data_IF_888653091861
#
_entry.id   IF_888653091861
#
_cell.length_a   1.000
_cell.length_b   1.000
_cell.length_c   1.000
_cell.angle_alpha   90.00
_cell.angle_beta   90.00
_cell.angle_gamma   90.00
#
_symmetry.space_group_name_H-M   'P 1'
#
loop_
_entity.id
_entity.type
_entity.pdbx_description
1 polymer ?
#
# COMPACT_ATOMS: atom_id res chain seq x y z
N UNK A 1 -10.87 -34.42 35.77
CA UNK A 1 -12.15 -33.64 35.23
C UNK A 1 -12.07 -32.23 35.80
N UNK A 2 -11.63 -31.40 36.70
CA UNK A 2 -11.35 -30.18 36.28
C UNK A 2 -10.35 -29.54 35.62
N UNK A 3 -9.15 -30.18 35.34
CA UNK A 3 -8.31 -29.93 34.24
C UNK A 3 -8.71 -29.46 32.76
N UNK A 4 -10.25 -30.18 32.53
CA UNK A 4 -10.70 -29.76 31.33
C UNK A 4 -11.95 -28.74 31.50
N UNK A 5 -12.66 -28.87 32.64
CA UNK A 5 -13.43 -27.61 33.27
C UNK A 5 -13.41 -26.51 33.27
N UNK A 6 -11.67 -26.17 33.67
CA UNK A 6 -10.93 -25.28 33.59
C UNK A 6 -10.22 -24.39 32.58
N UNK A 7 -10.34 -25.38 31.39
CA UNK A 7 -9.94 -25.09 29.79
C UNK A 7 -11.10 -24.66 29.15
N UNK A 8 -12.43 -25.38 29.48
CA UNK A 8 -13.20 -25.33 28.81
C UNK A 8 -14.14 -23.57 29.36
N UNK A 9 -13.35 -23.21 30.98
CA UNK A 9 -14.35 -21.83 31.50
C UNK A 9 -12.85 -20.69 30.94
N UNK A 10 -11.89 -20.90 30.45
CA UNK A 10 -10.90 -20.85 29.85
C UNK A 10 -11.70 -19.68 28.47
N UNK A 11 -12.05 -20.64 27.89
CA UNK A 11 -12.45 -20.55 26.48
C UNK A 11 -13.72 -19.99 25.91
N UNK A 12 -14.53 -20.57 27.44
CA UNK A 12 -15.83 -19.92 27.80
C UNK A 12 -15.36 -18.06 27.50
N UNK A 13 -14.76 -17.85 28.46
CA UNK A 13 -13.92 -16.36 28.72
C UNK A 13 -14.39 -15.36 27.74
N UNK A 14 -13.35 -16.25 26.78
CA UNK A 14 -12.80 -15.63 25.02
C UNK A 14 -13.70 -15.21 24.42
N UNK A 15 -15.29 -16.28 24.67
CA UNK A 15 -16.11 -16.19 23.56
C UNK A 15 -17.57 -15.66 24.03
N UNK A 16 -17.32 -15.42 25.64
CA UNK A 16 -18.50 -14.29 25.83
C UNK A 16 -18.27 -13.04 25.55
N UNK A 17 -18.87 -12.29 25.41
CA UNK A 17 -18.48 -10.61 24.91
C UNK A 17 -18.73 -10.19 26.40
N UNK A 18 -17.71 -9.61 27.26
CA UNK A 18 -17.41 -9.28 28.07
C UNK A 18 -18.60 -7.57 28.18
N UNK A 19 -19.63 -7.80 29.16
CA UNK A 19 -20.96 -7.48 29.28
C UNK A 19 -20.24 -6.01 30.34
N UNK A 20 -19.32 -5.67 30.20
CA UNK A 20 -18.72 -4.08 31.13
C UNK A 20 -17.62 -3.19 30.22
N UNK A 21 -17.40 -3.30 28.87
CA UNK A 21 -17.40 -2.08 28.34
C UNK A 21 -17.67 -1.80 26.96
N UNK A 22 -18.54 -0.64 27.05
CA UNK A 22 -18.95 -0.35 25.53
C UNK A 22 -18.12 0.14 25.02
N UNK A 23 -16.66 -0.52 24.42
CA UNK A 23 -16.15 -0.26 23.39
C UNK A 23 -17.17 0.49 22.03
N UNK A 24 -17.44 1.29 22.37
CA UNK A 24 -18.06 2.16 21.05
C UNK A 24 -16.68 1.89 20.47
N UNK A 25 -17.32 0.87 19.02
CA UNK A 25 -16.50 1.04 17.98
C UNK A 25 -16.43 2.47 17.05
N UNK A 26 -15.88 3.38 17.97
CA UNK A 26 -15.69 4.63 17.15
C UNK A 26 -14.62 4.54 16.26
N UNK A 27 -15.33 4.56 14.77
CA UNK A 27 -14.28 4.92 13.65
C UNK A 27 -13.48 6.38 14.20
N UNK A 28 -12.59 6.39 14.70
CA UNK A 28 -11.63 7.43 14.47
C UNK A 28 -12.10 8.00 12.93
N UNK A 29 -12.26 9.52 12.72
CA UNK A 29 -12.37 10.28 11.56
C UNK A 29 -11.36 10.07 11.15
N UNK A 30 -10.78 9.20 10.09
CA UNK A 30 -9.95 9.19 9.52
C UNK A 30 -10.04 10.35 8.21
N UNK A 31 -10.03 11.80 8.53
CA UNK A 31 -10.23 12.87 7.34
C UNK A 31 -9.18 13.23 6.72
N UNK A 32 -8.47 12.80 5.77
CA UNK A 32 -7.58 13.32 5.07
C UNK A 32 -7.58 14.83 4.82
N UNK A 33 -7.16 15.50 5.28
CA UNK A 33 -7.61 17.40 4.34
C UNK A 33 -6.80 18.13 5.42
N UNK A 34 -5.83 19.09 4.19
CA UNK A 34 -4.76 20.07 4.40
C UNK A 34 -5.24 21.23 5.56
N UNK A 35 -4.52 21.55 6.69
CA UNK A 35 -3.91 22.27 6.87
C UNK A 35 -2.85 22.17 8.84
N UNK A 36 -1.81 22.43 8.89
CA UNK A 36 -1.25 22.65 9.72
C UNK A 36 -2.02 22.91 11.46
N UNK A 37 -2.98 22.73 11.79
CA UNK A 37 -3.33 23.23 12.88
C UNK A 37 -4.65 21.45 13.57
N UNK A 38 -4.06 20.93 13.77
CA UNK A 38 -4.51 19.43 14.54
C UNK A 38 -4.70 19.88 16.32
N UNK A 39 -5.64 19.70 16.71
CA UNK A 39 -5.96 18.99 17.57
C UNK A 39 -5.80 17.52 18.09
N UNK A 40 -4.30 17.24 18.69
CA UNK A 40 -4.05 15.76 18.81
C UNK A 40 -5.40 15.73 19.55
N UNK A 41 -5.90 14.52 19.38
CA UNK A 41 -6.27 13.34 20.58
C UNK A 41 -5.44 12.77 21.38
N UNK A 42 -6.37 12.97 22.33
CA UNK A 42 -5.41 11.70 23.43
C UNK A 42 -4.47 10.78 22.71
N UNK A 43 -3.41 10.03 22.53
CA UNK A 43 -3.14 8.93 22.08
C UNK A 43 -3.43 7.92 23.35
N UNK A 44 -4.08 7.26 23.15
CA UNK A 44 -4.91 5.99 23.96
C UNK A 44 -3.58 4.94 24.25
N UNK A 45 -3.45 3.67 25.45
CA UNK A 45 -2.41 2.63 25.02
C UNK A 45 -2.95 1.32 24.34
N UNK A 46 -4.24 1.50 23.53
CA UNK A 46 -4.64 0.51 22.77
C UNK A 46 -4.53 1.24 21.28
N UNK A 47 -3.85 2.34 20.89
CA UNK A 47 -4.17 2.92 19.52
C UNK A 47 -2.91 1.82 18.65
N UNK A 48 -3.42 1.72 17.33
CA UNK A 48 -2.31 1.35 16.18
C UNK A 48 -1.70 2.61 15.84
N UNK A 49 -0.62 2.65 15.72
CA UNK A 49 0.21 4.17 15.06
C UNK A 49 0.85 3.71 13.80
N UNK A 50 1.49 4.37 13.29
CA UNK A 50 2.16 4.31 12.00
C UNK A 50 3.32 4.82 12.29
N UNK A 51 4.55 4.25 12.56
CA UNK A 51 5.73 4.54 12.55
C UNK A 51 6.69 5.02 11.71
N UNK A 52 6.67 4.25 10.53
CA UNK A 52 7.26 4.50 9.19
C UNK A 52 6.27 4.58 8.30
N UNK A 53 6.56 5.29 6.92
CA UNK A 53 5.90 5.22 5.78
C UNK A 53 6.78 5.71 4.74
N UNK A 54 6.68 5.24 3.35
CA UNK A 54 7.77 5.16 2.62
C UNK A 54 7.23 4.55 1.05
N UNK A 55 7.80 5.28 0.18
CA UNK A 55 7.23 4.64 -1.17
C UNK A 55 8.90 4.30 -2.15
N UNK A 56 8.38 3.67 -3.42
CA UNK A 56 9.14 4.31 -4.48
C UNK A 56 9.15 5.78 -5.05
N UNK A 57 9.83 6.10 -6.01
CA UNK A 57 9.10 6.90 -7.43
C UNK A 57 8.32 6.33 -8.10
N UNK A 58 6.86 7.41 -8.84
CA UNK A 58 6.22 5.86 -9.37
C UNK A 58 6.76 7.08 -11.07
N UNK A 59 6.89 5.56 -11.51
CA UNK A 59 7.44 5.91 -13.19
C UNK A 59 6.09 5.38 -14.07
N UNK A 60 6.32 6.37 -15.35
CA UNK A 60 4.93 5.85 -16.05
C UNK A 60 5.45 4.42 -17.36
N UNK A 61 4.41 3.37 -16.79
CA UNK A 61 4.61 2.22 -17.45
C UNK A 61 5.06 2.00 -19.09
N UNK A 62 5.62 1.01 -18.62
CA UNK A 62 6.32 0.45 -20.14
C UNK A 62 7.05 1.69 -20.71
N UNK A 63 7.32 2.83 -20.17
CA UNK A 63 8.38 3.59 -21.10
C UNK A 63 8.77 4.49 -20.06
N UNK A 64 8.91 4.61 -18.74
CA UNK A 64 9.16 5.12 -17.63
C UNK A 64 10.74 4.51 -16.78
N UNK A 65 11.24 5.26 -16.29
CA UNK A 65 12.56 4.77 -15.31
C UNK A 65 12.59 3.47 -14.74
N UNK A 66 11.31 3.12 -14.48
CA UNK A 66 11.10 1.37 -13.87
C UNK A 66 10.60 0.16 -14.67
N UNK A 67 10.38 0.36 -16.16
CA UNK A 67 10.06 -0.08 -17.55
C UNK A 67 10.75 -1.79 -17.67
N UNK A 68 12.06 -1.69 -17.05
CA UNK A 68 12.80 -2.61 -16.89
C UNK A 68 13.21 -3.29 -15.75
N UNK A 69 12.90 -2.74 -14.62
CA UNK A 69 12.78 -2.89 -13.32
C UNK A 69 11.61 -4.31 -12.92
N UNK A 70 12.53 -4.96 -12.19
CA UNK A 70 11.46 -6.70 -11.49
C UNK A 70 10.70 -5.80 -10.45
N UNK A 71 9.68 -6.59 -10.64
CA UNK A 71 7.98 -6.29 -8.97
C UNK A 71 8.64 -5.98 -7.76
N UNK A 72 9.56 -7.41 -7.49
CA UNK A 72 10.53 -7.42 -6.19
C UNK A 72 11.61 -6.11 -5.90
N UNK A 73 12.17 -5.81 -6.77
CA UNK A 73 13.11 -4.76 -7.12
C UNK A 73 12.30 -3.45 -6.22
N UNK A 74 11.41 -3.37 -6.93
CA UNK A 74 10.57 -2.04 -6.35
C UNK A 74 9.97 -2.01 -5.29
N UNK A 75 9.79 -3.15 -3.92
CA UNK A 75 8.77 -3.60 -3.19
C UNK A 75 10.73 -3.72 -1.66
N UNK A 76 11.23 -4.31 -2.72
CA UNK A 76 13.05 -4.73 -1.69
C UNK A 76 13.20 -3.56 -0.89
N UNK A 77 13.84 -2.27 -1.85
CA UNK A 77 14.19 -1.21 -1.32
C UNK A 77 12.92 -0.13 0.07
N UNK A 78 11.81 -0.54 -0.16
CA UNK A 78 10.82 -0.04 0.65
C UNK A 78 11.11 -0.56 2.21
N UNK A 79 11.18 -1.79 1.90
CA UNK A 79 10.61 -2.77 3.34
C UNK A 79 12.03 -2.88 3.76
N UNK A 80 13.14 -2.55 3.05
CA UNK A 80 14.50 -2.46 3.65
C UNK A 80 14.56 -0.67 4.62
N UNK A 81 14.16 0.37 3.85
CA UNK A 81 14.29 1.22 4.32
C UNK A 81 13.14 1.73 5.64
N UNK A 82 11.92 1.01 5.49
CA UNK A 82 11.42 0.64 7.13
C UNK A 82 11.92 0.00 8.08
N UNK A 83 13.09 -0.94 7.71
CA UNK A 83 13.61 -1.57 8.91
C UNK A 83 14.61 -0.89 9.21
N UNK A 84 15.67 -0.31 7.94
CA UNK A 84 16.82 0.69 8.64
C UNK A 84 16.82 1.89 9.23
N UNK A 85 15.24 2.62 9.03
CA UNK A 85 14.88 3.75 9.98
C UNK A 85 14.13 3.55 11.35
N UNK A 86 13.42 2.05 11.11
CA UNK A 86 13.22 2.64 12.52
C UNK A 86 14.06 1.26 13.97
N UNK A 87 14.76 0.59 13.26
CA UNK A 87 15.67 -0.42 13.34
C UNK A 87 15.31 -1.33 14.57
N UNK A 88 13.77 -1.88 14.22
CA UNK A 88 13.07 -2.73 14.49
C UNK A 88 14.12 -4.18 14.36
N UNK A 89 13.42 -4.82 15.18
CA UNK A 89 14.27 -6.47 14.75
C UNK A 89 13.29 -7.11 13.67
N UNK A 90 13.99 -7.36 12.32
CA UNK A 90 13.05 -7.95 11.38
C UNK A 90 12.02 -8.69 11.91
N UNK A 91 12.46 -9.95 12.73
CA UNK A 91 11.71 -11.18 13.31
C UNK A 91 10.86 -10.85 14.23
N UNK A 92 10.42 -9.50 14.81
CA UNK A 92 9.44 -9.10 15.69
C UNK A 92 8.47 -8.35 14.52
N UNK A 93 8.34 -9.44 13.20
CA UNK A 93 7.09 -8.48 12.39
C UNK A 93 6.40 -9.66 12.44
N UNK A 94 5.16 -9.21 12.95
CA UNK A 94 4.31 -10.81 12.69
C UNK A 94 3.39 -11.12 11.51
N UNK A 95 3.52 -10.30 10.66
CA UNK A 95 2.44 -10.29 9.28
C UNK A 95 3.13 -9.55 7.98
N UNK A 96 3.66 -9.87 6.77
CA UNK A 96 3.57 -8.78 6.11
C UNK A 96 2.52 -8.89 4.90
N UNK A 97 1.77 -7.67 5.00
CA UNK A 97 0.38 -7.84 3.83
C UNK A 97 0.74 -7.17 2.81
N UNK A 98 0.75 -7.20 1.63
CA UNK A 98 0.90 -6.60 0.15
C UNK A 98 -0.14 -6.54 -0.31
N UNK A 99 -0.61 -5.55 -1.10
CA UNK A 99 -1.65 -4.96 -1.96
C UNK A 99 -1.18 -4.97 -3.12
N UNK A 100 -1.99 -5.82 -4.17
CA UNK A 100 -1.20 -6.03 -5.10
C UNK A 100 -2.20 -6.00 -6.37
N UNK A 101 -2.53 -6.16 -7.65
CA UNK A 101 -3.43 -6.28 -8.85
C UNK A 101 -3.08 -7.52 -9.60
N UNK A 102 -2.43 -6.97 -10.81
CA UNK A 102 -2.24 -7.34 -11.89
C UNK A 102 -1.13 -8.75 -11.68
N UNK A 103 -0.64 -9.33 -10.81
CA UNK A 103 0.34 -9.98 -10.64
C UNK A 103 -0.23 -11.57 -10.71
N UNK A 104 0.06 -12.49 -11.20
CA UNK A 104 -0.48 -13.70 -11.56
C UNK A 104 -0.70 -14.29 -9.66
N UNK A 105 -1.62 -14.64 -9.26
CA UNK A 105 -1.37 -15.32 -8.36
C UNK A 105 -0.93 -15.52 -7.49
N UNK A 106 0.20 -17.02 -7.46
CA UNK A 106 0.98 -17.21 -6.64
C UNK A 106 2.25 -17.10 -7.20
N UNK A 107 2.41 -16.34 -8.72
CA UNK A 107 3.66 -15.82 -9.28
C UNK A 107 4.12 -14.27 -7.94
N UNK A 108 2.87 -13.57 -7.56
CA UNK A 108 3.07 -12.47 -7.20
C UNK A 108 3.13 -12.66 -5.53
N UNK A 109 2.92 -13.84 -5.18
CA UNK A 109 2.70 -13.92 -3.59
C UNK A 109 4.52 -14.34 -3.33
N UNK A 110 5.30 -15.04 -4.43
CA UNK A 110 6.27 -15.37 -4.73
C UNK A 110 7.42 -13.90 -5.07
N UNK A 111 6.69 -12.98 -5.66
CA UNK A 111 7.31 -11.75 -6.19
C UNK A 111 7.72 -11.37 -4.93
N UNK A 112 6.56 -10.96 -3.88
CA UNK A 112 6.18 -10.00 -2.19
C UNK A 112 7.23 -10.83 -1.65
N UNK A 113 7.31 -12.40 -1.21
CA UNK A 113 7.91 -13.17 -0.53
C UNK A 113 9.66 -12.71 -1.11
N UNK A 114 9.98 -12.85 -2.19
CA UNK A 114 11.21 -12.98 -2.52
C UNK A 114 12.00 -11.22 -1.99
N UNK A 115 10.69 -10.06 -2.59
CA UNK A 115 11.35 -8.95 -1.65
C UNK A 115 11.41 -9.00 -0.50
N UNK A 116 10.41 -9.47 0.29
CA UNK A 116 10.57 -9.45 2.08
C UNK A 116 12.05 -10.34 2.38
N UNK A 117 12.47 -11.44 1.88
CA UNK A 117 13.75 -12.33 2.03
C UNK A 117 14.64 -11.05 1.74
N UNK A 118 15.44 -10.30 0.52
CA UNK A 118 15.79 -9.65 0.20
C UNK A 118 16.14 -8.57 1.11
N UNK A 119 15.00 -7.78 1.54
CA UNK A 119 15.06 -7.07 2.56
C UNK A 119 15.45 -7.48 3.99
N UNK A 120 16.11 -8.28 4.09
CA UNK A 120 16.31 -9.07 5.42
C UNK A 120 15.39 -9.39 6.34
N UNK A 121 13.97 -9.33 6.01
CA UNK A 121 12.67 -10.28 7.06
C UNK A 121 12.80 -11.81 6.84
N UNK A 122 13.02 -12.20 7.59
CA UNK A 122 13.48 -13.56 7.95
C UNK A 122 12.25 -14.57 7.51
N UNK A 123 12.59 -15.70 7.56
CA UNK A 123 12.00 -16.84 6.73
C UNK A 123 10.49 -17.16 7.98
N UNK A 124 10.64 -17.10 8.88
CA UNK A 124 9.70 -16.90 10.46
C UNK A 124 8.44 -16.09 10.17
N UNK A 125 8.76 -14.90 9.59
CA UNK A 125 7.52 -13.64 9.19
C UNK A 125 7.11 -13.80 7.95
N UNK A 126 5.35 -14.57 8.19
CA UNK A 126 4.51 -14.40 6.79
C UNK A 126 4.74 -13.68 5.65
N UNK A 127 4.92 -13.50 4.82
CA UNK A 127 3.91 -12.87 3.73
C UNK A 127 2.91 -13.09 3.53
N UNK A 128 1.80 -11.82 2.98
CA UNK A 128 0.55 -12.55 1.84
C UNK A 128 -0.01 -11.33 1.38
N UNK A 129 -0.54 -11.83 0.04
CA UNK A 129 -0.70 -11.09 -0.74
C UNK A 129 -2.23 -10.31 -0.66
N UNK A 130 -3.10 -8.96 -0.78
CA UNK A 130 -4.39 -8.94 -1.13
C UNK A 130 -4.50 -8.03 -2.22
N UNK A 131 -5.96 -8.98 -2.79
CA UNK A 131 -6.20 -8.14 -3.75
C UNK A 131 -7.80 -7.19 -3.67
N UNK A 132 -7.76 -5.87 -3.36
CA UNK A 132 -8.98 -5.17 -3.68
C UNK A 132 -8.93 -4.22 -4.56
N UNK A 133 -8.52 -4.67 -5.78
CA UNK A 133 -8.39 -3.51 -6.61
C UNK A 133 -7.82 -2.38 -6.67
N UNK A 134 -8.20 -1.04 -7.05
CA UNK A 134 -7.36 0.40 -6.61
C UNK A 134 -6.85 0.64 -5.03
N UNK A 135 -8.06 -0.28 -3.83
CA UNK A 135 -7.68 0.13 -2.95
C UNK A 135 -6.89 -0.68 -1.75
N UNK A 136 -5.67 -1.90 -2.90
CA UNK A 136 -5.14 -2.94 -2.10
C UNK A 136 -3.97 -2.58 -1.08
N UNK A 137 -3.09 -1.27 -1.53
CA UNK A 137 -2.91 -0.95 -0.87
C UNK A 137 -2.87 -0.29 0.78
N UNK A 138 -4.13 0.48 0.49
CA UNK A 138 -4.87 0.81 1.70
C UNK A 138 -5.61 -0.45 2.74
N UNK A 139 -5.78 -1.65 1.91
CA UNK A 139 -6.58 -2.94 2.22
C UNK A 139 -5.58 -3.54 3.48
N UNK A 140 -4.44 -3.50 3.18
CA UNK A 140 -3.26 -4.16 3.35
C UNK A 140 -3.02 -3.55 4.67
N UNK A 141 -2.71 -1.99 5.08
CA UNK A 141 -2.90 -1.13 5.90
C UNK A 141 -3.87 -1.80 6.99
N UNK A 142 -5.25 -1.57 6.38
CA UNK A 142 -6.11 -2.36 7.18
C UNK A 142 -6.29 -3.43 7.68
N UNK A 143 -5.95 -4.46 7.16
CA UNK A 143 -6.09 -5.76 7.60
C UNK A 143 -4.62 -6.07 8.64
N UNK A 144 -3.61 -5.14 8.62
CA UNK A 144 -2.54 -5.26 9.87
C UNK A 144 -3.05 -4.53 10.88
N UNK A 145 -3.77 -3.14 10.62
CA UNK A 145 -4.22 -2.54 11.77
C UNK A 145 -5.54 -3.44 12.64
N UNK A 146 -5.97 -4.19 11.91
CA UNK A 146 -7.21 -4.83 12.29
C UNK A 146 -6.71 -6.57 13.09
N UNK A 147 -5.73 -6.74 12.48
CA UNK A 147 -4.98 -8.44 13.32
C UNK A 147 -4.32 -7.46 14.64
N UNK A 148 -3.61 -6.30 14.46
CA UNK A 148 -3.17 -5.98 15.94
C UNK A 148 -3.74 -5.43 16.88
N UNK A 149 -5.24 -4.72 16.89
CA UNK A 149 -6.01 -4.53 17.67
C UNK A 149 -6.60 -5.61 17.89
N UNK A 150 -6.77 -6.96 17.38
CA UNK A 150 -7.21 -8.22 17.79
C UNK A 150 -6.02 -8.77 18.24
N UNK A 151 -5.34 -8.32 19.01
CA UNK A 151 -3.82 -9.33 19.53
C UNK A 151 -3.43 -10.31 18.73
N UNK A 152 -3.50 -10.56 17.52
CA UNK A 152 -2.68 -11.56 16.75
C UNK A 152 -0.80 -11.67 16.83
N UNK A 153 -1.02 -10.38 16.63
CA UNK A 153 0.83 -9.56 16.91
C UNK A 153 1.15 -8.34 17.17
N UNK A 154 1.83 -7.91 17.49
CA UNK A 154 2.35 -6.27 17.82
C UNK A 154 2.70 -5.20 16.42
N UNK A 155 3.23 -5.95 15.68
CA UNK A 155 4.01 -5.41 14.43
C UNK A 155 3.20 -6.26 13.19
N UNK A 156 3.20 -5.12 12.35
CA UNK A 156 3.27 -5.52 10.84
C UNK A 156 3.44 -4.10 9.99
N UNK A 157 3.20 -5.26 8.60
CA UNK A 157 4.00 -4.02 7.46
C UNK A 157 2.32 -4.26 6.56
N UNK A 158 1.68 -2.89 6.30
CA UNK A 158 1.26 -2.52 5.05
C UNK A 158 1.65 -1.97 4.29
N UNK A 159 2.08 -2.90 2.67
CA UNK A 159 2.42 -2.60 1.62
C UNK A 159 1.78 -2.74 0.70
N UNK A 160 2.39 -2.03 -0.94
CA UNK A 160 2.03 -2.37 -2.23
C UNK A 160 2.77 -2.46 -3.45
N UNK A 161 2.64 -2.93 -4.19
CA UNK A 161 3.64 -3.00 -5.23
C UNK A 161 2.46 -3.26 -6.78
N UNK A 162 3.12 -2.92 -7.36
CA UNK A 162 2.90 -3.31 -8.51
C UNK A 162 3.89 -2.53 -9.45
N UNK A 163 3.67 -3.64 -10.92
CA UNK A 163 4.37 -3.13 -12.05
C UNK A 163 3.78 -3.37 -13.35
N UNK A 164 2.59 -2.49 -14.06
CA UNK A 164 2.40 -2.59 -14.84
C UNK A 164 3.05 -2.29 -16.65
N UNK A 165 4.64 -2.17 -16.49
CA UNK A 165 5.30 -2.50 -17.48
C UNK A 165 5.49 -4.09 -17.53
N UNK A 166 5.17 -4.72 -16.57
CA UNK A 166 5.57 -6.26 -16.55
C UNK A 166 3.96 -7.07 -16.95
N UNK A 167 3.37 -6.78 -15.80
CA UNK A 167 1.59 -7.34 -16.25
C UNK A 167 0.73 -5.84 -17.28
N UNK A 168 -0.03 -6.59 -17.59
CA UNK A 168 -0.88 -5.54 -19.00
C UNK A 168 -2.30 -5.21 -17.97
N UNK A 169 -2.18 -4.30 -18.16
CA UNK A 169 -4.12 -3.50 -17.64
C UNK A 169 -5.06 -4.29 -18.83
N UNK A 170 -5.47 -5.34 -17.84
CA UNK A 170 -6.42 -6.37 -18.50
C UNK A 170 -7.14 -7.15 -17.79
N UNK A 171 -8.00 -8.23 -18.13
CA UNK A 171 -8.98 -9.08 -17.24
C UNK A 171 -8.03 -10.34 -18.10
N UNK A 172 -6.53 -10.93 -18.22
CA UNK A 172 -6.31 -12.15 -18.76
C UNK A 172 -6.78 -13.57 -18.70
N UNK A 173 -7.83 -13.36 -17.36
CA UNK A 173 -9.00 -14.98 -17.59
C UNK A 173 -9.40 -15.01 -18.55
N UNK A 174 -10.25 -16.35 -18.92
CA UNK A 174 -11.77 -16.66 -19.20
C UNK A 174 -13.16 -15.79 -18.96
N UNK A 175 -13.44 -15.22 -19.69
CA UNK A 175 -14.97 -14.67 -19.35
C UNK A 175 -15.96 -15.71 -18.84
N UNK A 176 -16.43 -15.77 -17.63
CA UNK A 176 -17.78 -16.64 -17.46
C UNK A 176 -18.85 -16.50 -18.27
N UNK A 177 -19.12 -17.22 -19.70
CA UNK A 177 -20.44 -17.07 -20.54
C UNK A 177 -21.68 -16.61 -19.92
N UNK A 178 -22.16 -17.01 -18.22
CA UNK A 178 -23.05 -16.51 -17.82
C UNK A 178 -22.85 -15.34 -17.28
N UNK A 179 -21.93 -14.51 -17.33
CA UNK A 179 -22.12 -13.13 -17.19
C UNK A 179 -23.20 -12.45 -18.03
N UNK A 180 -23.77 -12.79 -19.15
CA UNK A 180 -24.56 -12.44 -19.94
C UNK A 180 -26.02 -12.21 -19.27
N UNK A 181 -26.27 -13.34 -17.98
CA UNK A 181 -27.44 -13.38 -17.22
C UNK A 181 -27.39 -12.26 -16.69
N UNK A 182 -26.52 -11.60 -15.79
CA UNK A 182 -26.95 -10.64 -14.82
C UNK A 182 -26.16 -9.07 -15.99
N UNK A 183 -26.60 -8.33 -15.71
CA UNK A 183 -26.03 -6.92 -15.91
C UNK A 183 -25.15 -6.47 -15.09
N UNK A 184 -25.45 -6.41 -13.78
CA UNK A 184 -24.12 -6.41 -12.33
C UNK A 184 -23.02 -6.78 -13.55
N UNK A 185 -23.18 -8.10 -13.22
CA UNK A 185 -21.68 -8.96 -13.42
C UNK A 185 -21.31 -8.23 -15.01
N UNK A 186 -21.90 -8.14 -16.31
CA UNK A 186 -21.22 -7.54 -17.13
C UNK A 186 -20.85 -6.12 -17.18
N UNK A 187 -21.15 -5.88 -16.41
CA UNK A 187 -20.66 -3.80 -15.64
C UNK A 187 -19.30 -3.88 -15.32
N UNK A 188 -19.11 -5.25 -14.17
CA UNK A 188 -17.80 -5.39 -13.66
C UNK A 188 -16.68 -5.79 -14.97
N UNK A 189 -17.17 -5.84 -16.00
CA UNK A 189 -16.02 -5.88 -17.33
C UNK A 189 -16.12 -4.40 -18.18
N UNK A 190 -16.71 -3.19 -17.63
CA UNK A 190 -16.61 -2.46 -17.92
C UNK A 190 -15.29 -1.41 -17.69
N UNK A 191 -14.65 -1.15 -18.97
CA UNK A 191 -13.28 -0.04 -18.93
C UNK A 191 -13.60 0.57 -17.66
N UNK A 192 -12.68 0.84 -17.17
CA UNK A 192 -12.75 1.84 -15.54
C UNK A 192 -13.08 3.59 -16.22
N UNK A 193 -12.16 3.86 -17.64
CA UNK A 193 -12.23 5.04 -18.12
C UNK A 193 -13.75 5.43 -18.72
N UNK A 194 -14.56 4.16 -19.05
CA UNK A 194 -15.86 4.25 -19.28
C UNK A 194 -16.72 4.54 -17.98
N UNK A 195 -16.46 3.94 -17.03
CA UNK A 195 -17.27 4.11 -15.78
C UNK A 195 -17.12 5.63 -15.12
N UNK A 196 -15.59 5.96 -15.63
CA UNK A 196 -15.59 7.49 -15.32
C UNK A 196 -16.43 8.52 -16.30
N UNK A 197 -16.63 8.06 -17.65
CA UNK A 197 -17.39 8.78 -18.77
C UNK A 197 -18.79 9.01 -17.90
N UNK A 198 -19.30 7.95 -18.01
CA UNK A 198 -20.43 7.71 -17.03
C UNK A 198 -20.88 8.60 -15.86
N UNK A 199 -20.01 8.39 -14.92
CA UNK A 199 -20.34 9.27 -13.62
C UNK A 199 -20.21 10.86 -14.43
N UNK A 200 -18.98 11.08 -14.89
CA UNK A 200 -18.68 12.78 -15.32
C UNK A 200 -20.22 13.00 -16.66
N UNK A 201 -21.33 11.81 -16.60
CA UNK A 201 -22.24 12.41 -17.93
C UNK A 201 -23.53 12.68 -16.45
N UNK A 202 -23.73 11.82 -15.60
CA UNK A 202 -24.75 11.85 -14.74
C UNK A 202 -24.41 12.90 -14.11
N UNK A 203 -23.19 13.60 -13.59
CA UNK A 203 -23.23 14.54 -12.65
C UNK A 203 -22.97 15.49 -13.25
N UNK A 204 -23.23 15.71 -15.22
CA UNK A 204 -22.77 17.30 -15.31
C UNK A 204 -21.30 17.95 -14.95
N UNK A 205 -20.57 16.85 -14.89
CA UNK A 205 -18.79 17.08 -15.01
C UNK A 205 -18.52 17.65 -16.46
N UNK A 206 -18.18 18.91 -16.54
CA UNK A 206 -18.13 19.09 -17.66
C UNK A 206 -16.26 18.85 -17.93
N UNK A 207 -16.23 19.11 -19.61
CA UNK A 207 -14.73 18.72 -19.43
C UNK A 207 -13.51 19.52 -19.14
N UNK A 208 -14.02 20.92 -19.19
CA UNK A 208 -13.18 22.25 -18.56
C UNK A 208 -12.68 21.77 -17.09
N UNK A 209 -14.08 21.51 -16.52
CA UNK A 209 -13.37 21.08 -15.12
C UNK A 209 -12.68 19.65 -15.01
N UNK A 210 -12.62 18.94 -15.69
CA UNK A 210 -12.12 17.39 -15.77
C UNK A 210 -10.60 17.87 -16.45
N UNK A 211 -10.30 19.43 -16.93
CA UNK A 211 -9.18 19.54 -17.58
C UNK A 211 -8.08 20.26 -16.73
N UNK A 212 -9.15 21.17 -16.18
CA UNK A 212 -8.61 22.15 -14.84
C UNK A 212 -8.08 21.54 -13.27
N UNK A 213 -8.41 20.53 -13.09
CA UNK A 213 -8.59 19.25 -12.17
C UNK A 213 -7.14 19.06 -12.52
N UNK A 214 -6.83 18.46 -13.88
CA UNK A 214 -5.62 17.55 -14.04
C UNK A 214 -4.26 18.72 -14.21
N UNK A 215 -4.53 19.85 -14.55
CA UNK A 215 -3.42 21.44 -14.65
C UNK A 215 -3.29 21.49 -13.14
N UNK A 216 -4.12 21.78 -12.32
CA UNK A 216 -4.01 22.00 -11.33
C UNK A 216 -3.14 20.73 -10.33
N UNK A 217 -3.38 19.42 -10.34
CA UNK A 217 -2.71 18.21 -10.08
C UNK A 217 -1.38 18.69 -10.31
N UNK A 218 -1.11 18.84 -11.74
CA UNK A 218 0.08 18.89 -12.23
C UNK A 218 1.41 19.77 -11.55
N UNK A 219 0.74 21.28 -11.71
CA UNK A 219 0.80 22.38 -11.08
C UNK A 219 1.40 22.06 -9.60
N UNK A 220 0.69 21.93 -8.60
CA UNK A 220 0.65 21.15 -7.46
C UNK A 220 1.76 20.56 -7.11
N UNK A 221 1.78 19.18 -7.97
CA UNK A 221 2.84 17.88 -8.19
C UNK A 221 4.22 18.38 -8.42
N UNK A 222 4.40 19.71 -9.56
CA UNK A 222 5.89 20.09 -9.77
C UNK A 222 6.30 21.30 -8.72
N UNK A 223 5.14 21.69 -7.85
CA UNK A 223 5.74 22.54 -6.94
C UNK A 223 6.15 21.80 -5.92
N UNK A 224 5.23 20.60 -5.31
CA UNK A 224 6.20 19.75 -3.92
C UNK A 224 7.22 19.18 -4.53
N UNK A 225 7.54 18.89 -5.71
CA UNK A 225 8.84 18.15 -6.11
C UNK A 225 9.78 19.13 -6.37
N UNK A 226 9.80 20.83 -6.53
CA UNK A 226 11.17 21.76 -6.47
C UNK A 226 11.21 21.82 -5.02
N UNK A 227 10.05 21.83 -4.38
CA UNK A 227 10.15 22.26 -2.51
C UNK A 227 10.55 21.13 -1.96
N UNK A 228 11.22 20.16 -2.64
CA UNK A 228 11.73 18.64 -2.02
C UNK A 228 10.85 18.25 -0.63
N UNK A 229 9.00 18.20 -0.88
CA UNK A 229 7.89 17.86 0.12
C UNK A 229 7.68 16.52 0.10
N UNK A 230 8.21 15.75 -1.36
CA UNK A 230 8.55 14.18 -1.35
C UNK A 230 9.62 13.43 -0.77
N UNK A 231 10.96 14.55 -0.34
CA UNK A 231 12.15 13.71 -0.18
C UNK A 231 12.09 12.42 1.35
N UNK A 232 11.00 12.67 2.15
CA UNK A 232 11.28 12.14 3.52
C UNK A 232 10.54 10.88 3.20
N UNK A 233 9.69 10.98 2.13
CA UNK A 233 8.77 9.83 1.39
C UNK A 233 9.60 8.83 0.53
N UNK A 234 10.23 9.40 -0.24
CA UNK A 234 10.75 8.63 -1.25
C UNK A 234 12.18 8.10 -1.16
N UNK A 235 11.83 6.63 -1.41
CA UNK A 235 13.26 5.79 -0.85
C UNK A 235 13.91 5.93 -2.52
N UNK A 236 15.13 6.13 -3.24
CA UNK A 236 15.85 5.89 -4.45
C UNK A 236 15.85 4.55 -4.39
N UNK A 237 15.57 4.20 -5.93
CA UNK A 237 15.80 2.76 -6.40
C UNK A 237 16.70 2.90 -7.40
N UNK A 238 17.70 1.98 -6.88
CA UNK A 238 19.17 2.10 -8.22
C UNK A 238 18.45 0.60 -8.95
N UNK A 239 18.61 0.84 -10.46
CA UNK A 239 17.99 0.17 -11.38
C UNK A 239 18.66 0.26 -12.66
N UNK A 240 18.22 -0.79 -13.38
CA UNK A 240 18.59 -0.62 -14.95
C UNK A 240 17.85 -0.70 -15.59
N UNK A 241 17.86 -0.03 -16.73
CA UNK A 241 16.84 0.59 -18.23
C UNK A 241 17.62 0.21 -19.41
N UNK A 242 17.52 -0.39 -19.86
CA UNK A 242 17.74 -1.31 -21.12
C UNK A 242 17.09 0.05 -22.53
N UNK A 243 18.32 0.83 -23.18
CA UNK A 243 18.04 1.89 -24.47
C UNK A 243 18.07 2.77 -24.17
N UNK A 244 18.81 3.79 -24.54
CA UNK A 244 19.22 5.22 -24.80
C UNK A 244 19.01 5.84 -24.08
N UNK A 245 20.14 6.46 -22.70
CA UNK A 245 20.10 7.81 -22.30
C UNK A 245 20.32 8.75 -23.50
N UNK A 246 19.91 9.93 -22.84
CA UNK A 246 20.44 10.66 -21.84
C UNK A 246 18.96 11.20 -21.00
N UNK A 247 19.35 10.52 -19.74
CA UNK A 247 19.01 11.15 -18.38
C UNK A 247 19.83 12.30 -17.85
N UNK A 248 19.79 13.71 -18.26
CA UNK A 248 20.74 14.26 -17.22
C UNK A 248 20.13 13.97 -15.90
N UNK A 249 20.90 13.11 -15.32
CA UNK A 249 21.51 12.68 -13.96
C UNK A 249 22.56 13.37 -13.54
N UNK A 250 22.86 14.61 -13.79
CA UNK A 250 23.74 15.89 -12.83
C UNK A 250 23.20 16.53 -11.92
N UNK A 251 23.09 15.37 -10.73
CA UNK A 251 22.84 16.33 -9.69
C UNK A 251 24.17 15.17 -8.57
N UNK A 252 25.01 15.26 -8.79
CA UNK A 252 25.68 14.67 -8.26
C UNK A 252 25.70 15.78 -6.61
N UNK A 253 25.56 15.61 -5.56
CA UNK A 253 26.24 16.42 -4.33
C UNK A 253 26.68 15.80 -3.27
N UNK A 254 27.82 15.31 -3.83
CA UNK A 254 28.93 14.74 -2.76
C UNK A 254 28.96 16.61 -2.09
N UNK A 255 28.50 16.22 -0.64
CA UNK A 255 29.18 17.51 0.32
C UNK A 255 29.39 16.06 1.62
N UNK A 256 30.95 16.20 1.80
CA UNK A 256 31.69 15.87 2.88
C UNK A 256 32.53 17.40 2.94
N UNK A 257 32.59 17.52 4.62
CA UNK A 257 33.51 18.31 5.02
C UNK A 257 33.22 19.96 5.13
N UNK A 258 32.92 20.79 5.99
CA UNK A 258 33.65 20.84 7.06
C UNK A 258 33.09 21.46 8.07
N UNK A 259 33.49 21.13 9.62
CA UNK A 259 33.53 21.94 10.96
C UNK A 259 32.32 22.45 11.59
N UNK A 260 31.79 21.61 12.65
CA UNK A 260 31.98 22.14 13.82
C UNK A 260 32.48 21.17 14.71
#
# INVERSE_FOLDING_TARGET
MEKAIDRQRVLLAHLLPSASSQTQLSASPCAAGDSAAYQRSSCFGDDVVIVAAYRTPICKAKRGGFKDTYPEDLLTPVLKAVLDKTGINPAEIGDVVVGTVLGPGSQRAIECRTASLLAGIPETVPVRTVNRQCSSGLQAVADVAAAIKAGFYEIGIGAGLESMSVNSVGWEGQVNPRVIELQKAQDCLLPMGITSENVAQRYGVTREEQDKAAVESHARAAAATASGKFKDEIIPVHTKVNGTAPFFALYIFIYQKYLI
#
